data_IF_007298259767
#
_entry.id   IF_007298259767
#
_cell.length_a   1.000
_cell.length_b   1.000
_cell.length_c   1.000
_cell.angle_alpha   90.00
_cell.angle_beta   90.00
_cell.angle_gamma   90.00
#
_symmetry.space_group_name_H-M   'P 1'
#
loop_
_entity.id
_entity.type
_entity.pdbx_description
1 polymer ?
#
# COMPACT_ATOMS: atom_id res chain seq x y z
N UNK A 1 -40.43 -5.29 -60.98
CA UNK A 1 -40.21 -6.16 -59.54
C UNK A 1 -39.56 -5.04 -58.52
N UNK A 2 -39.46 -4.16 -58.28
CA UNK A 2 -39.12 -3.49 -56.73
C UNK A 2 -39.80 -1.77 -56.73
N UNK A 3 -40.69 -2.57 -55.37
CA UNK A 3 -41.82 -1.79 -55.46
C UNK A 3 -41.14 -0.36 -54.07
N UNK A 4 -41.03 1.06 -54.59
CA UNK A 4 -41.15 2.10 -53.37
C UNK A 4 -42.03 2.53 -53.46
N UNK A 5 -42.49 2.63 -51.64
CA UNK A 5 -43.55 3.80 -51.58
C UNK A 5 -42.99 4.29 -50.08
N UNK A 6 -43.87 5.65 -49.23
CA UNK A 6 -42.81 6.48 -49.04
C UNK A 6 -43.53 6.36 -46.94
N UNK A 7 -42.40 6.99 -46.48
CA UNK A 7 -42.96 7.46 -44.73
C UNK A 7 -44.05 8.31 -44.97
N UNK A 8 -45.05 8.00 -43.48
CA UNK A 8 -45.78 9.08 -43.08
C UNK A 8 -45.55 8.65 -41.37
N UNK A 9 -45.65 9.82 -41.06
CA UNK A 9 -45.73 10.18 -39.59
C UNK A 9 -47.00 10.72 -39.31
N UNK A 10 -47.69 10.05 -38.05
CA UNK A 10 -48.48 10.65 -37.19
C UNK A 10 -48.70 9.42 -36.31
N UNK A 11 -49.15 10.03 -34.68
CA UNK A 11 -49.50 11.31 -34.23
C UNK A 11 -50.48 11.18 -32.76
N UNK A 12 -49.70 12.10 -31.68
CA UNK A 12 -49.90 11.20 -30.21
C UNK A 12 -51.48 11.48 -29.90
N UNK A 13 -51.38 10.34 -29.70
CA UNK A 13 -53.27 10.05 -28.31
C UNK A 13 -52.54 10.25 -26.95
N UNK A 14 -52.81 11.29 -26.28
CA UNK A 14 -53.20 11.34 -25.09
C UNK A 14 -54.67 11.19 -24.61
N UNK A 15 -54.40 10.45 -23.50
CA UNK A 15 -56.14 10.26 -23.03
C UNK A 15 -55.67 9.43 -21.32
N UNK A 16 -56.44 10.27 -20.62
CA UNK A 16 -56.61 10.44 -19.36
C UNK A 16 -57.79 11.20 -18.89
N UNK A 17 -58.93 10.86 -17.88
CA UNK A 17 -59.15 10.61 -17.00
C UNK A 17 -60.74 10.65 -17.06
N UNK A 18 -61.18 9.98 -15.50
CA UNK A 18 -62.10 9.85 -15.01
C UNK A 18 -62.25 8.70 -13.53
N UNK A 19 -62.30 9.04 -12.45
CA UNK A 19 -63.07 8.72 -11.28
C UNK A 19 -62.58 7.63 -10.65
N UNK A 20 -61.93 8.41 -9.04
CA UNK A 20 -62.28 7.93 -7.62
C UNK A 20 -62.96 7.37 -7.37
N UNK A 21 -62.36 6.55 -6.66
CA UNK A 21 -62.89 5.50 -5.53
C UNK A 21 -62.38 5.70 -4.29
N UNK A 22 -62.74 5.88 -3.24
CA UNK A 22 -62.19 6.43 -1.93
C UNK A 22 -62.60 5.58 -0.59
N UNK A 23 -61.98 4.68 0.10
CA UNK A 23 -62.44 3.68 0.79
C UNK A 23 -60.93 3.73 1.76
N UNK A 24 -60.91 4.57 2.97
CA UNK A 24 -59.67 4.06 3.90
C UNK A 24 -59.53 3.21 4.55
N UNK A 25 -58.67 2.89 5.45
CA UNK A 25 -58.20 2.49 6.65
C UNK A 25 -57.31 1.32 6.87
N UNK A 26 -56.27 0.51 7.10
CA UNK A 26 -55.29 1.28 7.77
C UNK A 26 -54.09 0.55 8.45
N UNK A 27 -53.42 1.57 9.08
CA UNK A 27 -52.32 0.59 9.88
C UNK A 27 -51.03 -0.14 9.62
N UNK A 28 -49.90 0.37 9.38
CA UNK A 28 -48.43 0.16 9.98
C UNK A 28 -47.71 -0.53 9.87
N UNK A 29 -46.71 -0.95 9.41
CA UNK A 29 -45.29 -1.17 10.22
C UNK A 29 -43.71 -1.04 9.00
N UNK A 30 -43.44 0.03 9.41
CA UNK A 30 -42.25 0.47 9.45
C UNK A 30 -41.29 -0.55 8.62
N UNK A 31 -41.22 -0.02 7.17
CA UNK A 31 -39.56 -0.45 6.37
C UNK A 31 -38.71 0.32 7.50
N UNK A 32 -38.04 -0.20 7.88
CA UNK A 32 -36.88 0.05 8.66
C UNK A 32 -35.76 0.41 7.19
N UNK A 33 -35.88 1.74 6.73
CA UNK A 33 -34.44 2.32 6.14
C UNK A 33 -33.06 1.48 6.75
N UNK A 34 -33.12 0.90 6.29
CA UNK A 34 -31.34 0.40 6.64
C UNK A 34 -30.77 1.24 5.98
N UNK A 35 -30.29 2.02 6.73
CA UNK A 35 -28.77 2.89 6.14
C UNK A 35 -27.91 1.69 6.65
N UNK A 36 -27.64 0.82 5.79
CA UNK A 36 -26.33 0.17 5.47
C UNK A 36 -24.92 1.23 5.61
N UNK A 37 -25.08 2.08 6.53
CA UNK A 37 -23.24 2.55 6.92
C UNK A 37 -22.08 1.83 6.55
N UNK A 38 -21.99 1.39 5.74
CA UNK A 38 -21.35 0.31 4.89
C UNK A 38 -19.74 0.85 6.33
N UNK A 39 -19.52 -0.28 6.83
CA UNK A 39 -18.01 0.51 8.03
C UNK A 39 -17.22 0.76 7.01
N UNK A 40 -16.97 2.27 6.65
CA UNK A 40 -15.99 2.19 6.47
C UNK A 40 -14.78 1.66 7.05
N UNK A 41 -13.87 0.81 6.37
CA UNK A 41 -12.61 -0.11 6.76
C UNK A 41 -12.31 1.32 7.46
N UNK A 42 -11.97 0.93 8.82
CA UNK A 42 -11.39 1.92 9.61
C UNK A 42 -10.01 1.24 9.38
N UNK A 43 -9.17 1.17 8.48
CA UNK A 43 -7.53 1.35 8.18
C UNK A 43 -7.22 2.14 9.06
N UNK A 44 -7.07 0.97 10.07
CA UNK A 44 -6.33 1.17 11.58
C UNK A 44 -5.63 2.46 11.49
N UNK A 45 -5.51 3.37 11.69
CA UNK A 45 -4.82 4.58 11.59
C UNK A 45 -3.70 4.33 10.76
N UNK A 46 -3.59 4.36 9.12
CA UNK A 46 -2.34 4.21 8.92
C UNK A 46 -1.27 4.75 9.01
N UNK A 47 -0.22 4.56 9.85
CA UNK A 47 0.50 5.33 10.31
C UNK A 47 1.46 6.66 9.36
N UNK A 48 1.09 7.22 9.78
CA UNK A 48 1.91 8.61 8.73
C UNK A 48 3.04 8.75 9.21
N UNK A 49 4.12 8.95 8.11
CA UNK A 49 5.45 9.38 7.77
C UNK A 49 5.82 10.36 7.61
N UNK A 50 6.21 11.55 8.16
CA UNK A 50 6.27 12.24 6.90
C UNK A 50 7.69 12.44 6.69
N UNK A 51 7.86 13.14 5.44
CA UNK A 51 9.04 13.84 4.68
C UNK A 51 10.36 12.73 4.68
N UNK A 52 10.03 11.58 4.25
CA UNK A 52 10.51 10.27 4.18
C UNK A 52 11.76 10.66 2.86
N UNK A 53 12.79 10.04 2.90
CA UNK A 53 14.12 10.90 1.58
C UNK A 53 13.52 9.55 1.27
N UNK A 54 13.30 9.53 -0.19
CA UNK A 54 13.17 8.51 -1.02
C UNK A 54 13.94 8.77 -2.53
N UNK A 55 14.82 7.44 -2.67
CA UNK A 55 15.81 7.56 -4.24
C UNK A 55 14.78 7.09 -5.28
N UNK A 56 15.68 6.41 -6.11
CA UNK A 56 15.17 5.45 -7.03
C UNK A 56 16.11 4.58 -7.50
N UNK A 57 15.77 3.52 -7.99
CA UNK A 57 17.20 2.47 -8.64
C UNK A 57 16.47 1.71 -9.58
N UNK A 58 17.10 0.96 -10.30
CA UNK A 58 16.57 -0.06 -11.35
C UNK A 58 17.83 -0.87 -11.53
N UNK A 59 17.16 -2.38 -12.16
CA UNK A 59 17.73 -3.42 -12.05
C UNK A 59 18.90 -3.39 -13.27
N UNK A 60 18.35 -2.28 -14.44
CA UNK A 60 20.11 -2.09 -15.30
C UNK A 60 20.84 -1.35 -14.47
N UNK A 61 21.00 -0.80 -13.36
CA UNK A 61 22.42 -0.47 -12.52
C UNK A 61 22.74 -2.08 -11.95
N UNK A 62 23.95 -1.67 -11.29
CA UNK A 62 23.96 -2.74 -10.37
C UNK A 62 23.52 -3.90 -9.60
N UNK A 63 23.18 -4.65 -9.14
CA UNK A 63 22.64 -5.47 -8.37
C UNK A 63 21.50 -6.74 -9.48
N UNK A 64 21.02 -6.36 -10.68
CA UNK A 64 20.69 -7.34 -11.67
C UNK A 64 19.21 -7.33 -11.02
N UNK A 65 18.05 -8.18 -11.81
CA UNK A 65 16.51 -8.16 -11.65
C UNK A 65 15.79 -8.79 -10.26
N UNK A 66 16.91 -9.34 -9.39
CA UNK A 66 16.37 -10.01 -8.20
C UNK A 66 16.37 -9.18 -6.84
N UNK A 67 15.34 -9.16 -5.90
CA UNK A 67 15.68 -8.84 -4.71
C UNK A 67 16.45 -9.39 -3.92
N UNK A 68 16.52 -9.24 -2.45
CA UNK A 68 17.24 -9.81 -1.43
C UNK A 68 16.41 -11.02 -0.91
N UNK A 69 15.43 -11.55 -1.49
CA UNK A 69 14.46 -12.46 -1.10
C UNK A 69 14.90 -13.58 -2.30
N UNK A 70 15.81 -13.77 -3.32
CA UNK A 70 15.75 -13.86 -4.62
C UNK A 70 14.75 -14.06 -5.46
N UNK A 71 13.55 -13.76 -5.59
CA UNK A 71 12.82 -13.08 -6.00
C UNK A 71 12.82 -11.58 -7.21
N UNK A 72 11.75 -11.80 -8.34
CA UNK A 72 11.80 -10.69 -9.62
C UNK A 72 11.44 -9.50 -8.56
N UNK A 73 12.39 -8.34 -8.85
CA UNK A 73 12.40 -7.15 -8.99
C UNK A 73 10.70 -6.74 -9.44
N UNK A 74 9.50 -6.41 -8.55
CA UNK A 74 8.03 -5.95 -8.89
C UNK A 74 7.91 -4.31 -9.48
N UNK A 75 7.50 -4.27 -10.70
CA UNK A 75 7.40 -2.72 -11.04
C UNK A 75 5.62 -2.73 -11.25
N UNK A 76 4.55 -3.62 -10.62
CA UNK A 76 3.49 -3.72 -10.94
C UNK A 76 2.55 -3.45 -9.30
N UNK A 77 1.59 -4.17 -9.66
CA UNK A 77 0.51 -3.53 -8.40
C UNK A 77 1.25 -3.04 -6.87
N UNK A 78 2.05 -3.76 -6.57
CA UNK A 78 2.97 -3.80 -5.45
C UNK A 78 4.01 -3.74 -5.86
N UNK A 79 5.13 -2.67 -5.86
CA UNK A 79 6.30 -2.42 -6.56
C UNK A 79 7.48 -2.63 -5.25
N UNK A 80 9.11 -3.34 -5.83
CA UNK A 80 9.54 -3.58 -4.60
C UNK A 80 10.36 -2.01 -4.45
N UNK A 81 10.94 -2.27 -3.07
CA UNK A 81 12.14 -0.66 -2.20
C UNK A 81 12.96 -1.48 -1.68
N UNK A 82 13.76 -0.86 -1.70
CA UNK A 82 14.83 -1.21 -0.91
C UNK A 82 15.35 -0.23 0.09
N UNK A 83 15.64 -0.19 1.68
CA UNK A 83 15.97 0.69 2.77
C UNK A 83 16.84 -0.15 3.20
N UNK A 84 17.22 0.56 4.89
CA UNK A 84 17.77 -0.26 6.31
C UNK A 84 16.79 -0.84 6.63
N UNK A 85 16.84 -2.30 6.91
CA UNK A 85 15.93 -3.18 7.33
C UNK A 85 15.89 -2.99 8.97
N UNK A 86 17.18 -2.57 9.78
CA UNK A 86 16.69 -2.20 10.81
C UNK A 86 15.83 -0.63 10.98
N UNK A 87 16.03 -0.34 10.30
CA UNK A 87 14.42 1.16 10.01
C UNK A 87 13.28 0.53 9.70
N UNK A 88 13.25 0.17 8.16
CA UNK A 88 12.20 -0.35 7.51
C UNK A 88 12.13 -1.94 7.41
N UNK A 89 11.67 -2.73 8.47
CA UNK A 89 12.17 -4.16 8.06
C UNK A 89 11.12 -4.86 7.20
N UNK A 90 12.03 -5.64 6.98
CA UNK A 90 11.86 -6.65 5.39
C UNK A 90 10.34 -6.95 5.57
N UNK A 91 9.21 -7.00 4.71
CA UNK A 91 7.72 -6.73 4.42
C UNK A 91 7.22 -5.93 4.59
N UNK A 92 7.89 -4.69 5.12
CA UNK A 92 7.46 -3.06 4.97
C UNK A 92 6.07 -2.37 3.99
N UNK A 93 5.32 -3.26 4.08
CA UNK A 93 4.42 -2.24 3.07
C UNK A 93 3.58 -0.55 3.63
N UNK A 94 3.96 0.42 2.40
CA UNK A 94 3.60 1.19 2.61
C UNK A 94 3.09 2.39 1.17
N UNK A 95 2.27 3.01 1.28
CA UNK A 95 1.89 4.12 0.12
C UNK A 95 2.13 5.41 0.15
N UNK A 96 2.56 5.81 -0.77
CA UNK A 96 3.28 7.05 -1.00
C UNK A 96 1.99 7.92 -1.26
N UNK A 97 1.95 9.07 -0.35
CA UNK A 97 0.66 9.62 -0.13
C UNK A 97 -0.27 10.47 -1.14
N UNK A 98 0.85 11.10 -2.16
CA UNK A 98 0.88 11.92 -3.13
C UNK A 98 0.02 10.90 -4.55
N UNK A 99 0.86 9.71 -4.54
CA UNK A 99 0.33 8.81 -5.89
C UNK A 99 -0.15 7.81 -5.71
N UNK A 100 -0.56 7.38 -4.76
CA UNK A 100 -1.22 6.65 -3.71
C UNK A 100 -0.63 4.80 -4.66
N UNK A 101 0.38 5.18 -5.01
CA UNK A 101 1.50 3.96 -5.83
C UNK A 101 2.00 3.15 -4.09
N UNK A 102 1.70 1.88 -3.91
CA UNK A 102 2.16 0.82 -2.79
C UNK A 102 3.60 -0.06 -3.48
N UNK A 103 4.35 0.15 -2.52
CA UNK A 103 5.90 -0.50 -2.12
C UNK A 103 5.76 -1.48 -0.98
N UNK A 104 6.22 -2.89 -1.50
CA UNK A 104 7.14 -3.75 -0.44
C UNK A 104 8.17 -3.37 -0.18
N UNK A 105 9.09 -3.09 1.00
CA UNK A 105 10.59 -3.21 1.33
C UNK A 105 10.80 -4.83 1.02
N UNK A 106 11.26 -5.41 0.32
CA UNK A 106 11.90 -6.47 -0.27
C UNK A 106 13.14 -6.56 -0.64
N UNK A 107 14.48 -5.97 -0.85
CA UNK A 107 15.37 -5.32 -0.83
C UNK A 107 16.24 -4.47 -0.19
N UNK A 108 17.74 -4.62 0.20
CA UNK A 108 18.66 -3.92 1.11
C UNK A 108 19.87 -2.95 -0.18
N UNK A 109 20.23 -2.06 0.26
CA UNK A 109 21.43 -1.77 -0.32
C UNK A 109 22.43 -0.85 0.19
N UNK A 110 23.55 -1.13 0.14
CA UNK A 110 25.13 -0.77 0.83
C UNK A 110 24.87 0.77 1.29
N UNK A 111 24.30 1.85 0.02
CA UNK A 111 24.11 3.27 0.67
C UNK A 111 22.99 3.62 1.39
N UNK A 112 21.91 2.46 1.47
CA UNK A 112 20.92 2.93 2.66
C UNK A 112 21.13 2.70 3.70
N UNK A 113 22.21 1.61 4.32
CA UNK A 113 22.43 1.52 5.35
C UNK A 113 22.73 2.50 6.08
N UNK A 114 22.46 2.56 7.79
CA UNK A 114 22.32 3.49 8.53
C UNK A 114 21.42 5.14 8.20
N UNK A 115 20.71 4.83 7.27
CA UNK A 115 19.96 6.46 6.66
C UNK A 115 18.70 5.74 7.07
N UNK A 116 17.77 7.04 6.85
CA UNK A 116 16.03 6.66 7.05
C UNK A 116 15.42 6.95 5.34
N UNK A 117 16.27 6.28 4.09
CA UNK A 117 16.42 7.04 3.00
C UNK A 117 15.19 5.27 2.05
N UNK A 118 14.36 5.69 1.70
CA UNK A 118 14.14 4.08 0.85
C UNK A 118 14.22 4.29 -0.54
N UNK A 119 14.53 3.44 -1.62
CA UNK A 119 15.09 3.39 -2.47
C UNK A 119 14.27 2.23 -3.42
N UNK A 120 13.14 3.26 -4.19
CA UNK A 120 12.02 2.73 -5.05
C UNK A 120 12.50 1.81 -6.32
N UNK A 121 12.09 1.13 -6.70
CA UNK A 121 12.36 -0.17 -7.38
C UNK A 121 11.42 0.70 -8.50
N UNK A 122 12.18 0.76 -9.87
CA UNK A 122 11.66 1.66 -11.23
C UNK A 122 11.79 0.34 -12.50
N UNK A 123 11.09 0.39 -13.20
CA UNK A 123 11.21 -0.65 -14.60
C UNK A 123 12.46 -0.14 -15.74
N UNK A 124 12.88 1.07 -15.37
CA UNK A 124 13.58 1.51 -16.76
C UNK A 124 14.75 2.78 -16.18
N UNK A 125 15.29 3.20 -16.68
CA UNK A 125 16.40 4.01 -16.29
C UNK A 125 15.71 5.85 -16.79
N UNK A 126 14.53 5.71 -17.53
CA UNK A 126 14.09 6.93 -17.53
C UNK A 126 12.75 6.85 -16.32
N UNK A 127 11.98 5.98 -15.88
CA UNK A 127 11.28 6.18 -14.86
C UNK A 127 12.30 6.44 -13.44
N UNK A 128 13.01 5.86 -13.24
CA UNK A 128 14.38 6.16 -12.13
C UNK A 128 14.52 7.58 -12.86
N UNK A 129 15.31 7.95 -13.17
CA UNK A 129 15.41 9.34 -13.44
C UNK A 129 14.26 10.65 -13.36
N UNK A 130 13.28 10.15 -13.72
CA UNK A 130 11.99 11.29 -13.42
C UNK A 130 11.45 11.06 -12.31
N UNK A 131 11.86 10.10 -11.78
CA UNK A 131 11.70 9.95 -9.72
C UNK A 131 13.15 11.01 -9.22
N UNK A 132 13.95 10.88 -9.38
CA UNK A 132 15.20 11.00 -9.03
C UNK A 132 15.31 11.24 -6.94
N UNK A 133 15.86 11.98 -6.49
CA UNK A 133 15.55 12.16 -4.85
C UNK A 133 14.75 13.12 -4.64
N UNK A 134 13.98 12.75 -3.61
CA UNK A 134 12.78 13.56 -2.94
C UNK A 134 12.46 13.32 -1.86
N UNK A 135 11.77 14.02 -0.79
CA UNK A 135 11.24 13.67 0.27
C UNK A 135 9.34 13.64 -0.02
N UNK A 136 8.77 12.57 0.42
CA UNK A 136 7.47 11.96 0.47
C UNK A 136 6.92 11.76 1.65
N UNK A 137 5.67 11.93 2.16
CA UNK A 137 4.81 11.44 3.18
C UNK A 137 4.87 10.38 2.54
N UNK A 138 4.50 9.20 3.93
CA UNK A 138 4.33 8.08 3.22
C UNK A 138 3.23 7.28 4.86
N UNK A 139 2.12 6.27 4.51
CA UNK A 139 1.02 5.58 4.82
C UNK A 139 1.71 4.50 5.17
N UNK A 140 2.36 4.03 6.24
CA UNK A 140 2.59 2.65 6.68
C UNK A 140 1.19 1.58 6.83
N UNK A 141 1.16 0.89 5.50
CA UNK A 141 -0.15 0.06 5.62
C UNK A 141 0.27 -1.37 6.64
N UNK A 142 1.34 -1.69 6.61
CA UNK A 142 1.70 -2.78 7.41
C UNK A 142 2.58 -2.61 7.83
N UNK A 143 3.58 -2.83 9.08
CA UNK A 143 4.99 -3.20 9.55
C UNK A 143 5.74 -4.25 9.00
N UNK A 144 7.14 -4.27 8.55
CA UNK A 144 7.39 -5.89 8.18
C UNK A 144 8.31 -6.58 9.54
N UNK A 145 8.67 -7.70 9.29
CA UNK A 145 9.07 -7.83 10.23
C UNK A 145 10.77 -8.08 10.89
N UNK A 146 11.31 -7.60 12.20
CA UNK A 146 12.25 -7.71 12.42
C UNK A 146 12.99 -9.17 12.39
N UNK A 147 12.35 -9.94 12.62
CA UNK A 147 12.58 -11.62 13.02
C UNK A 147 12.83 -12.03 11.63
N UNK A 148 12.33 -11.57 10.67
CA UNK A 148 12.27 -12.47 9.12
C UNK A 148 13.55 -11.48 8.76
N UNK A 149 13.84 -9.85 8.76
CA UNK A 149 14.87 -9.67 8.52
C UNK A 149 16.37 -10.15 8.87
N UNK A 150 16.28 -10.32 10.30
CA UNK A 150 17.27 -11.40 10.83
C UNK A 150 17.73 -12.66 10.36
N UNK A 151 16.47 -13.37 9.82
CA UNK A 151 16.57 -14.74 9.36
C UNK A 151 17.11 -14.76 8.04
N UNK A 152 17.04 -13.65 7.00
CA UNK A 152 17.26 -13.40 5.53
C UNK A 152 18.88 -12.63 6.24
N UNK A 153 19.40 -12.24 6.93
CA UNK A 153 20.53 -10.93 7.12
C UNK A 153 21.47 -12.19 7.37
N UNK A 154 21.45 -12.73 8.47
CA UNK A 154 21.88 -13.76 9.48
C UNK A 154 23.22 -14.28 8.54
N UNK A 155 22.60 -15.50 7.59
CA UNK A 155 24.05 -15.82 7.23
C UNK A 155 24.77 -15.44 5.95
N UNK A 156 23.98 -14.19 5.70
CA UNK A 156 25.14 -12.48 4.97
C UNK A 156 26.39 -11.66 5.68
N UNK A 157 26.07 -12.19 7.24
CA UNK A 157 26.89 -11.28 8.30
C UNK A 157 28.56 -11.20 7.31
N UNK A 158 29.08 -12.01 6.68
CA UNK A 158 30.54 -11.69 5.79
C UNK A 158 30.32 -10.20 5.48
N UNK A 159 29.53 -9.91 5.15
CA UNK A 159 29.70 -8.72 4.43
C UNK A 159 29.23 -7.14 5.71
N UNK A 160 30.32 -6.07 6.59
CA UNK A 160 30.26 -5.23 6.66
C UNK A 160 29.05 -4.47 7.01
N UNK A 161 28.00 -4.31 6.40
CA UNK A 161 27.45 -3.60 6.08
C UNK A 161 26.23 -4.00 6.65
N UNK A 162 25.84 -5.69 6.50
CA UNK A 162 24.91 -6.39 6.93
C UNK A 162 25.00 -6.55 8.36
N UNK A 163 26.85 -6.28 8.68
CA UNK A 163 26.57 -6.86 10.36
C UNK A 163 26.01 -5.47 11.15
N UNK A 164 26.19 -4.06 10.52
CA UNK A 164 25.41 -3.58 11.27
C UNK A 164 23.83 -3.37 11.14
N UNK A 165 23.14 -3.82 10.51
CA UNK A 165 22.18 -3.48 10.07
C UNK A 165 21.22 -4.98 11.54
N UNK A 166 21.98 -6.31 11.39
CA UNK A 166 21.90 -7.30 12.39
C UNK A 166 22.24 -6.75 13.99
N UNK A 167 23.42 -6.01 14.09
CA UNK A 167 23.52 -5.36 14.99
C UNK A 167 22.46 -4.23 15.52
N UNK A 168 21.70 -3.33 15.17
CA UNK A 168 21.38 -2.49 15.13
C UNK A 168 19.53 -3.28 15.39
N UNK A 169 19.20 -4.32 14.42
CA UNK A 169 18.14 -5.09 15.12
C UNK A 169 17.70 -5.94 16.42
N UNK A 170 19.28 -6.42 16.75
CA UNK A 170 19.52 -7.49 18.12
C UNK A 170 19.51 -6.48 18.89
N UNK A 171 19.74 -5.08 18.97
CA UNK A 171 19.72 -3.89 20.07
C UNK A 171 18.42 -3.85 20.13
N UNK A 172 17.54 -3.34 19.16
CA UNK A 172 16.03 -3.08 19.53
C UNK A 172 15.19 -4.48 19.91
N UNK A 173 15.61 -5.25 19.27
CA UNK A 173 14.83 -6.73 20.38
C UNK A 173 15.41 -6.33 21.57
N UNK A 174 16.62 -6.40 22.10
CA UNK A 174 17.17 -6.48 23.45
C UNK A 174 16.11 -5.22 23.80
N UNK A 175 15.74 -4.06 23.89
CA UNK A 175 15.33 -2.92 24.37
C UNK A 175 13.76 -3.72 24.18
N UNK A 176 12.97 -4.16 23.56
CA UNK A 176 11.95 -4.37 23.34
C UNK A 176 11.21 -5.46 24.63
N UNK A 177 12.11 -6.17 24.68
CA UNK A 177 12.24 -7.15 25.79
C UNK A 177 12.25 -6.94 27.24
N UNK A 178 13.47 -6.27 27.13
CA UNK A 178 13.72 -5.76 28.68
C UNK A 178 12.74 -4.57 28.93
N UNK A 179 11.88 -3.61 28.05
CA UNK A 179 10.85 -3.09 28.30
C UNK A 179 9.80 -3.96 29.03
N UNK A 180 8.93 -5.44 28.17
CA UNK A 180 8.00 -6.12 28.61
C UNK A 180 8.52 -6.17 29.87
N UNK A 181 9.86 -6.96 30.13
CA UNK A 181 9.86 -7.68 31.24
C UNK A 181 9.61 -7.01 32.53
N UNK A 182 9.89 -5.31 32.41
CA UNK A 182 9.73 -4.23 33.17
C UNK A 182 8.32 -3.98 33.51
N UNK A 183 7.44 -3.63 32.32
CA UNK A 183 6.07 -3.67 32.92
C UNK A 183 4.80 -4.80 33.44
N UNK A 184 6.02 -6.09 33.02
CA UNK A 184 5.46 -7.22 33.83
C UNK A 184 5.58 -7.50 35.35
N UNK A 185 6.87 -6.56 36.12
CA UNK A 185 7.01 -6.54 37.33
C UNK A 185 5.96 -5.63 38.60
N UNK A 186 5.58 -4.42 37.35
CA UNK A 186 4.77 -3.08 38.59
C UNK A 186 3.66 -3.53 38.12
N UNK A 187 3.18 -4.74 38.17
CA UNK A 187 1.32 -5.38 37.71
C UNK A 187 1.26 -6.28 39.03
#
# INVERSE_FOLDING_TARGET
MHEAAPVAIEGAKLQMPKCLNLTLAGVAACFIVGCATQPKLDLTSARRVQRVRTTAYTHTEGGGPRNALGSRLSARHVMSAASDWSRFPLGTHFRIADTNEEYVIDDYGTALIGTDTIDLYKANRLAMKQWGVRHVDIAILEWGSEEESLKVLGPRCKHRCVRQMVAALEKKRGKTVAQASSNRRSL
#
